data_IF_653383189982
#
_entry.id   IF_653383189982
#
_cell.length_a   1.000
_cell.length_b   1.000
_cell.length_c   1.000
_cell.angle_alpha   90.00
_cell.angle_beta   90.00
_cell.angle_gamma   90.00
#
_symmetry.space_group_name_H-M   'P 1'
#
loop_
_entity.id
_entity.type
_entity.pdbx_description
1 polymer ?
#
# COMPACT_ATOMS: atom_id res chain seq x y z
N UNK A 1 -19.14 -10.18 -5.88
CA UNK A 1 -18.94 -8.95 -6.71
C UNK A 1 -18.46 -7.73 -6.26
N UNK A 2 -18.95 -7.50 -5.25
CA UNK A 2 -18.54 -5.88 -4.30
C UNK A 2 -17.34 -6.08 -3.37
N UNK A 3 -16.89 -7.27 -3.14
CA UNK A 3 -15.78 -7.57 -2.49
C UNK A 3 -14.23 -7.68 -3.41
N UNK A 4 -14.36 -7.66 -4.76
CA UNK A 4 -13.65 -7.88 -5.45
C UNK A 4 -12.69 -6.26 -5.94
N UNK A 5 -14.12 -5.54 -6.03
CA UNK A 5 -13.74 -3.98 -6.64
C UNK A 5 -13.65 -3.27 -5.06
N UNK A 6 -14.13 -3.79 -3.89
CA UNK A 6 -13.47 -3.04 -2.43
C UNK A 6 -12.00 -3.29 -2.24
N UNK A 7 -11.64 -4.61 -2.57
CA UNK A 7 -10.15 -4.61 -2.54
C UNK A 7 -9.18 -3.60 -3.52
N UNK A 8 -9.58 -3.44 -5.29
CA UNK A 8 -8.80 -2.91 -6.07
C UNK A 8 -8.97 -1.57 -5.26
N UNK A 9 -10.61 -1.09 -4.77
CA UNK A 9 -9.94 0.80 -3.83
C UNK A 9 -9.69 0.55 -3.26
N UNK A 10 -9.66 -0.13 -2.41
CA UNK A 10 -8.63 -0.01 -0.91
C UNK A 10 -7.18 0.13 -1.39
N UNK A 11 -7.05 -0.62 -2.48
CA UNK A 11 -5.33 -0.95 -2.78
C UNK A 11 -4.90 0.53 -3.11
N UNK A 12 -5.76 1.01 -3.89
CA UNK A 12 -4.97 2.13 -5.15
C UNK A 12 -5.25 3.34 -3.40
N UNK A 13 -6.37 3.50 -2.99
CA UNK A 13 -6.14 4.22 -1.98
C UNK A 13 -4.27 3.78 -1.22
N UNK A 14 -4.83 3.21 -0.64
CA UNK A 14 -3.07 2.61 -0.20
C UNK A 14 -1.94 3.11 -0.61
N UNK A 15 -1.80 2.87 -1.82
CA UNK A 15 -0.65 3.38 -2.88
C UNK A 15 -0.75 4.98 -2.84
N UNK A 16 -1.56 5.57 -3.20
CA UNK A 16 -1.98 7.25 -3.09
C UNK A 16 -1.29 7.97 -1.69
N UNK A 17 -1.59 7.30 -1.04
CA UNK A 17 -0.99 7.57 0.69
C UNK A 17 0.31 7.82 0.99
N UNK A 18 0.99 6.67 0.25
CA UNK A 18 2.23 6.43 0.45
C UNK A 18 3.11 6.72 -0.09
N UNK A 19 2.77 6.61 -1.79
CA UNK A 19 3.60 7.39 -3.36
C UNK A 19 3.65 8.99 -2.99
N UNK A 20 4.46 9.69 -3.71
CA UNK A 20 4.49 10.82 -4.33
C UNK A 20 3.63 10.97 -5.36
N UNK A 21 2.36 12.09 -4.86
CA UNK A 21 2.13 13.77 -5.09
C UNK A 21 1.12 13.61 -3.82
N UNK A 22 0.78 13.20 -2.58
CA UNK A 22 -0.37 13.17 -1.55
C UNK A 22 1.16 12.76 -0.52
N UNK A 23 1.66 10.99 -0.41
CA UNK A 23 2.77 11.05 -0.04
C UNK A 23 2.38 11.35 1.63
N UNK A 24 1.08 11.36 1.92
CA UNK A 24 0.17 11.95 3.50
C UNK A 24 1.29 11.20 4.79
N UNK A 25 1.66 9.74 4.68
CA UNK A 25 2.79 9.12 5.53
C UNK A 25 3.80 9.59 5.83
N UNK A 26 4.52 9.73 4.32
CA UNK A 26 5.76 10.00 4.53
C UNK A 26 5.88 11.39 4.88
N UNK A 27 5.42 12.23 4.59
CA UNK A 27 4.81 13.51 4.95
C UNK A 27 5.08 13.60 6.30
N UNK A 28 3.79 13.04 6.98
CA UNK A 28 3.70 12.84 8.77
C UNK A 28 5.10 12.36 9.05
N UNK A 29 5.88 11.33 8.80
CA UNK A 29 6.83 11.10 9.53
C UNK A 29 7.99 11.65 9.51
N UNK A 30 8.57 12.39 7.71
CA UNK A 30 8.98 13.72 7.86
C UNK A 30 8.85 14.82 8.94
N UNK A 31 7.70 15.24 8.85
CA UNK A 31 7.16 16.36 9.84
C UNK A 31 7.88 15.58 11.33
N UNK A 32 7.96 14.73 11.47
CA UNK A 32 8.61 13.97 12.83
C UNK A 32 10.38 13.97 13.08
N UNK A 33 10.39 14.05 11.97
CA UNK A 33 12.31 13.79 11.93
C UNK A 33 12.41 15.03 10.93
N UNK A 34 12.29 16.24 11.77
CA UNK A 34 13.00 17.49 10.82
C UNK A 34 14.65 17.15 10.21
N UNK A 35 15.43 16.45 10.56
CA UNK A 35 16.64 16.46 10.25
C UNK A 35 16.52 15.49 8.89
N UNK A 36 15.76 14.74 8.37
CA UNK A 36 16.20 14.20 7.36
C UNK A 36 15.73 14.74 6.16
N UNK A 37 16.12 14.94 5.11
CA UNK A 37 15.55 15.16 3.68
C UNK A 37 14.72 14.45 3.02
N UNK A 38 13.28 15.04 2.81
CA UNK A 38 12.26 14.88 2.31
C UNK A 38 12.74 13.70 0.88
N UNK A 39 13.86 14.13 0.35
CA UNK A 39 14.38 12.88 -0.85
C UNK A 39 15.55 11.70 -0.20
N UNK A 40 15.36 11.45 1.34
CA UNK A 40 15.98 10.66 1.85
C UNK A 40 14.43 9.78 2.61
N UNK A 41 13.80 9.96 2.91
CA UNK A 41 12.51 9.55 3.35
C UNK A 41 11.85 8.96 2.03
N UNK A 42 11.91 9.61 0.87
CA UNK A 42 11.64 8.78 -0.29
C UNK A 42 11.96 8.06 -0.51
N UNK A 43 12.88 7.96 -1.22
CA UNK A 43 13.96 7.13 -1.27
C UNK A 43 14.16 5.34 -0.58
N UNK A 44 13.90 6.13 0.74
CA UNK A 44 13.27 4.73 1.97
C UNK A 44 11.68 4.06 2.26
N UNK A 45 11.04 4.79 1.18
CA UNK A 45 9.68 4.60 0.29
C UNK A 45 9.62 3.62 -0.30
N UNK A 46 10.23 3.96 -1.41
CA UNK A 46 10.26 3.09 -2.73
C UNK A 46 10.46 1.82 -2.66
N UNK A 47 11.39 1.40 -1.69
CA UNK A 47 11.19 -0.31 -1.61
C UNK A 47 10.04 -0.92 -0.79
N UNK A 48 9.80 -0.17 0.19
CA UNK A 48 8.15 -0.18 0.47
C UNK A 48 7.02 -0.43 -0.39
N UNK A 49 7.04 0.54 -0.90
CA UNK A 49 5.96 0.50 -2.30
C UNK A 49 6.65 -0.52 -3.32
N UNK A 50 7.47 -1.13 -3.72
CA UNK A 50 7.61 -2.63 -4.88
C UNK A 50 6.98 -3.54 -3.73
N UNK A 51 7.66 -3.68 -2.55
CA UNK A 51 7.06 -4.81 -2.01
C UNK A 51 4.96 -4.97 -1.43
N UNK A 52 4.97 -3.58 -1.68
CA UNK A 52 3.21 -3.76 -1.47
C UNK A 52 2.60 -3.46 -2.71
N UNK A 53 3.14 -3.20 -4.12
CA UNK A 53 3.03 -3.51 -5.33
C UNK A 53 2.87 -4.59 -5.33
N UNK A 54 3.62 -5.53 -5.19
CA UNK A 54 3.71 -6.83 -5.38
C UNK A 54 3.34 -7.88 -4.69
N UNK A 55 3.24 -7.35 -3.19
CA UNK A 55 2.12 -7.92 -2.65
C UNK A 55 0.82 -7.85 -2.90
N UNK A 56 0.05 -6.59 -3.83
CA UNK A 56 -0.78 -6.23 -4.51
C UNK A 56 -1.08 -6.84 -5.81
N UNK A 57 0.21 -7.68 -6.70
CA UNK A 57 0.23 -8.26 -7.64
C UNK A 57 -0.29 -9.62 -7.62
N UNK A 58 0.41 -10.35 -6.06
CA UNK A 58 -0.05 -11.43 -5.75
C UNK A 58 -0.99 -11.75 -5.44
N UNK A 59 -1.73 -10.84 -4.45
CA UNK A 59 -3.26 -11.04 -4.23
C UNK A 59 -4.34 -10.97 -5.52
N UNK A 60 -3.72 -10.19 -6.16
CA UNK A 60 -4.75 -9.75 -7.78
C UNK A 60 -4.77 -11.30 -8.56
N UNK A 61 -3.22 -11.44 -8.77
CA UNK A 61 -3.34 -12.99 -9.62
C UNK A 61 -3.29 -13.93 -8.76
N UNK A 62 -3.34 -14.52 -7.17
CA UNK A 62 -4.01 -15.70 -6.24
C UNK A 62 -5.21 -14.78 -5.65
N UNK A 63 -6.00 -14.40 -6.10
CA UNK A 63 -7.25 -14.38 -4.89
C UNK A 63 -7.90 -15.57 -4.55
N UNK A 64 -7.16 -16.57 -4.39
CA UNK A 64 -7.62 -17.74 -3.50
C UNK A 64 -6.96 -17.40 -2.26
N UNK A 65 -5.59 -16.69 -2.02
CA UNK A 65 -5.11 -15.97 -0.72
C UNK A 65 -5.79 -15.24 0.09
N UNK A 66 -7.21 -14.16 -0.50
CA UNK A 66 -7.90 -13.63 0.23
C UNK A 66 -9.13 -14.21 0.38
N UNK A 67 -9.08 -15.42 -0.24
CA UNK A 67 -10.76 -15.82 -0.39
C UNK A 67 -10.50 -17.05 0.74
N UNK A 68 -9.57 -17.56 1.02
CA UNK A 68 -9.38 -19.12 1.45
C UNK A 68 -10.23 -18.68 3.18
N UNK A 69 -9.68 -17.45 3.94
CA UNK A 69 -9.83 -16.99 4.75
C UNK A 69 -11.82 -16.72 4.76
N UNK A 70 -12.00 -15.95 3.60
CA UNK A 70 -13.28 -15.36 4.17
C UNK A 70 -14.11 -16.53 3.74
N UNK A 71 -13.48 -17.59 2.68
CA UNK A 71 -14.67 -19.03 2.66
C UNK A 71 -15.07 -19.68 3.58
N UNK A 72 -13.23 -19.55 4.87
CA UNK A 72 -13.71 -20.46 5.95
C UNK A 72 -14.81 -19.60 7.12
N UNK A 73 -14.55 -18.50 6.71
CA UNK A 73 -15.48 -17.81 8.23
C UNK A 73 -17.27 -17.47 7.51
N UNK A 74 -17.49 -18.19 6.27
CA UNK A 74 -18.95 -18.69 5.95
C UNK A 74 -19.23 -20.38 6.19
#
# INVERSE_FOLDING_TARGET
KAIWFGILVLTVVEIGLIAPPVGLNVYVVNGLARDVPMAETYRGVVPFLITDAFRLALLIAFPILSLWLVRLLD
#
